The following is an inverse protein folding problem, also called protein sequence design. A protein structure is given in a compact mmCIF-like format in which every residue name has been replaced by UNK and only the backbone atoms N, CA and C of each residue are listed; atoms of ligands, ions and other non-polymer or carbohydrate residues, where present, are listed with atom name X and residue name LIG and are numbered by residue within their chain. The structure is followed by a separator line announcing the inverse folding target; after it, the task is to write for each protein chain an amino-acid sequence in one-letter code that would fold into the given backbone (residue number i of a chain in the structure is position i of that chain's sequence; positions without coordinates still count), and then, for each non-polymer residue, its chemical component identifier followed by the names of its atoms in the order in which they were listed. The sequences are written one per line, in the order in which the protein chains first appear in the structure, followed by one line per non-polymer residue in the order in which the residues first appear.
data_IF_923223477478
#
_entry.id   IF_923223477478
#
_cell.length_a   1.000
_cell.length_b   1.000
_cell.length_c   1.000
_cell.angle_alpha   90.00
_cell.angle_beta   90.00
_cell.angle_gamma   90.00
#
_symmetry.space_group_name_H-M   'P 1'
#
loop_
_entity.id
_entity.type
_entity.pdbx_description
1 polymer ?
#
# COMPACT_ATOMS: atom_id res chain seq x y z
N UNK A 1 10.35 6.33 -13.51
CA UNK A 1 9.35 5.25 -13.36
C UNK A 1 9.13 3.74 -14.05
N UNK A 2 9.62 2.85 -13.26
CA UNK A 2 9.58 1.62 -14.12
C UNK A 2 8.20 0.81 -14.71
N UNK A 3 7.64 1.84 -14.72
CA UNK A 3 6.29 0.81 -15.73
C UNK A 3 5.35 -0.14 -14.81
N UNK A 4 5.61 -0.32 -13.95
CA UNK A 4 4.80 -1.16 -12.99
C UNK A 4 3.81 -0.40 -12.34
N UNK A 5 2.28 -0.91 -12.35
CA UNK A 5 1.06 -0.27 -12.07
C UNK A 5 0.49 -0.55 -10.09
N UNK A 6 0.82 0.65 -9.71
CA UNK A 6 0.95 0.07 -8.03
C UNK A 6 -0.58 1.00 -7.44
N UNK A 7 -1.05 0.13 -6.24
CA UNK A 7 -2.63 1.17 -5.76
C UNK A 7 -1.47 0.91 -3.98
N UNK A 8 -2.49 1.50 -3.23
CA UNK A 8 -2.51 1.87 -1.76
C UNK A 8 -3.74 1.26 -1.12
N UNK A 9 -3.94 0.33 -0.56
CA UNK A 9 -5.31 -0.18 -0.05
C UNK A 9 -5.30 -0.22 2.06
N UNK A 10 -5.05 1.09 2.53
CA UNK A 10 -5.64 2.40 2.23
C UNK A 10 -4.97 3.49 2.41
N UNK A 11 -4.45 4.70 2.15
CA UNK A 11 -3.66 5.51 2.16
C UNK A 11 -4.55 6.30 3.91
N UNK A 12 -5.58 6.26 3.99
CA UNK A 12 -6.38 7.17 4.84
C UNK A 12 -7.06 6.17 6.11
N UNK A 13 -6.49 5.96 6.93
CA UNK A 13 -6.58 4.43 7.91
C UNK A 13 -8.48 5.40 8.59
N UNK A 14 -9.15 4.05 8.26
CA UNK A 14 -10.56 4.75 8.70
C UNK A 14 -11.11 5.34 9.83
N UNK A 15 -10.36 5.60 11.25
CA UNK A 15 -10.75 6.71 12.04
C UNK A 15 -10.15 7.68 11.93
N UNK A 16 -9.77 8.69 10.77
CA UNK A 16 -8.94 9.16 10.37
C UNK A 16 -9.75 9.71 9.22
N UNK A 17 -10.78 9.27 8.60
CA UNK A 17 -11.35 9.60 7.60
C UNK A 17 -12.92 10.76 8.18
N UNK A 18 -13.12 11.26 7.42
CA UNK A 18 -14.01 12.21 7.53
C UNK A 18 -15.52 11.43 8.22
N UNK A 19 -15.57 10.31 7.62
CA UNK A 19 -17.02 9.37 7.79
C UNK A 19 -16.79 9.04 9.11
N UNK A 20 -15.64 8.72 9.68
CA UNK A 20 -16.02 8.17 11.44
C UNK A 20 -15.57 9.34 12.08
N UNK A 21 -15.21 10.83 11.93
CA UNK A 21 -15.06 12.39 13.34
C UNK A 21 -16.11 11.84 14.12
N UNK A 22 -17.30 11.01 14.38
CA UNK A 22 -17.90 11.11 15.64
C UNK A 22 -17.54 10.48 16.38
N UNK A 23 -16.63 9.51 16.26
CA UNK A 23 -16.00 8.60 16.98
C UNK A 23 -14.58 9.42 17.83
N UNK A 24 -14.43 10.20 17.44
CA UNK A 24 -13.64 11.22 18.45
C UNK A 24 -12.10 10.57 18.23
N UNK A 25 -11.87 9.88 17.53
CA UNK A 25 -10.67 8.76 17.50
C UNK A 25 -9.31 10.33 16.71
N UNK A 26 -8.53 10.07 17.17
CA UNK A 26 -7.13 10.91 16.79
C UNK A 26 -6.04 10.49 16.56
N UNK A 27 -4.75 10.78 15.87
CA UNK A 27 -3.67 9.79 14.92
C UNK A 27 -3.36 9.78 16.27
N UNK A 28 -2.45 8.56 15.89
CA UNK A 28 -1.85 7.80 17.35
C UNK A 28 -3.13 7.02 18.43
N UNK A 29 -4.18 7.17 17.95
CA UNK A 29 -5.43 6.24 19.12
C UNK A 29 -4.86 4.62 17.81
N UNK A 30 -4.93 4.46 17.05
CA UNK A 30 -4.96 3.11 16.77
C UNK A 30 -3.25 2.97 15.65
N UNK A 31 -2.68 3.01 16.64
CA UNK A 31 -1.08 3.21 15.71
C UNK A 31 -0.71 1.94 14.61
N UNK A 32 -1.16 0.76 14.97
CA UNK A 32 -1.09 -0.24 13.67
C UNK A 32 -1.48 -0.60 13.02
N UNK A 33 -3.29 0.63 13.08
CA UNK A 33 -3.60 0.90 11.75
C UNK A 33 -3.41 1.96 10.97
N UNK A 34 -2.74 2.69 11.79
CA UNK A 34 -1.73 4.42 10.89
C UNK A 34 -0.36 3.51 10.27
N UNK A 35 0.45 2.80 10.60
CA UNK A 35 1.43 2.37 10.21
C UNK A 35 1.32 1.80 9.11
N UNK A 36 0.28 0.99 9.11
CA UNK A 36 -0.37 -0.10 7.61
C UNK A 36 -0.49 1.11 6.65
N UNK A 37 -1.55 2.27 6.86
CA UNK A 37 -1.90 3.24 6.26
C UNK A 37 -0.88 4.14 5.26
N UNK A 38 0.11 4.07 6.38
CA UNK A 38 1.91 4.62 6.03
C UNK A 38 2.31 3.81 5.04
N UNK A 39 2.52 2.21 5.34
CA UNK A 39 3.80 1.52 5.04
C UNK A 39 3.42 0.59 3.34
N UNK A 40 2.08 0.10 3.84
CA UNK A 40 1.43 -1.10 2.95
C UNK A 40 1.45 -0.38 1.33
N UNK A 41 1.72 -1.13 0.65
CA UNK A 41 1.75 -1.20 -1.14
C UNK A 41 1.56 -2.20 -1.65
N UNK A 42 0.50 -2.04 -2.74
CA UNK A 42 -0.28 -3.14 -3.40
C UNK A 42 0.55 -2.85 -4.67
N UNK A 43 1.39 -4.69 -4.88
CA UNK A 43 1.86 -4.53 -6.00
C UNK A 43 0.82 -5.52 -7.17
N UNK A 44 1.03 -5.50 -8.49
CA UNK A 44 0.35 -5.70 -9.23
C UNK A 44 -0.26 -7.56 -9.17
N UNK A 45 -1.13 -7.90 -8.83
CA UNK A 45 -1.63 -9.89 -9.06
C UNK A 45 -2.68 -9.38 -9.38
N UNK A 46 -3.18 -10.36 -10.36
CA UNK A 46 -4.36 -10.68 -10.89
C UNK A 46 -4.36 -11.76 -12.32
N UNK A 47 -5.36 -12.35 -12.65
CA UNK A 47 -5.76 -13.55 -13.82
C UNK A 47 -5.07 -12.60 -15.06
N UNK A 48 -4.48 -13.38 -15.93
CA UNK A 48 -4.05 -13.24 -16.88
C UNK A 48 -2.25 -12.67 -17.17
N UNK A 49 -1.57 -12.13 -16.18
CA UNK A 49 -0.74 -12.14 -15.41
C UNK A 49 0.62 -12.94 -16.15
N UNK A 50 1.40 -12.75 -17.70
CA UNK A 50 2.65 -13.82 -17.93
C UNK A 50 3.31 -13.73 -17.25
N UNK A 51 4.29 -15.22 -17.19
CA UNK A 51 5.40 -15.28 -16.12
C UNK A 51 6.64 -14.20 -16.21
N UNK A 52 6.97 -13.68 -17.52
CA UNK A 52 7.64 -12.23 -17.42
C UNK A 52 7.54 -10.98 -16.73
N UNK A 53 6.12 -10.85 -16.79
CA UNK A 53 5.89 -10.06 -15.78
C UNK A 53 5.31 -10.24 -14.44
N UNK A 54 5.05 -11.20 -13.75
CA UNK A 54 5.48 -11.70 -12.76
C UNK A 54 7.19 -11.49 -12.39
N UNK A 55 7.85 -11.95 -13.15
CA UNK A 55 9.43 -11.98 -13.12
C UNK A 55 10.21 -10.51 -13.33
N UNK A 56 9.23 -9.77 -13.90
CA UNK A 56 9.68 -8.28 -13.93
C UNK A 56 9.69 -7.47 -12.65
N UNK A 57 8.33 -7.79 -11.98
CA UNK A 57 7.91 -6.98 -10.41
C UNK A 57 8.63 -7.60 -9.59
N UNK A 58 9.14 -8.91 -9.63
CA UNK A 58 9.61 -9.03 -8.48
C UNK A 58 11.42 -8.86 -8.60
N UNK A 59 12.01 -8.63 -9.85
CA UNK A 59 12.92 -8.13 -9.67
C UNK A 59 13.81 -6.38 -9.36
N UNK A 60 12.27 -5.78 -10.06
CA UNK A 60 12.04 -4.70 -9.58
C UNK A 60 11.93 -4.28 -8.14
N UNK A 61 11.23 -4.99 -7.68
CA UNK A 61 11.16 -4.78 -6.09
C UNK A 61 12.40 -5.39 -5.22
N UNK A 62 13.21 -6.60 -5.84
CA UNK A 62 14.22 -6.54 -5.06
C UNK A 62 15.29 -5.90 -5.13
N UNK A 63 15.41 -5.37 -6.21
CA UNK A 63 16.79 -4.04 -7.03
C UNK A 63 16.12 -2.69 -5.74
N UNK A 64 15.21 -2.85 -5.37
CA UNK A 64 14.39 -1.67 -4.59
C UNK A 64 15.62 -1.20 -3.37
N UNK A 65 16.55 -0.55 -3.39
CA UNK A 65 17.46 -0.36 -2.06
C UNK A 65 16.63 0.97 -1.07
N UNK A 66 16.40 0.84 0.17
CA UNK A 66 16.04 1.92 1.05
C UNK A 66 17.15 2.19 1.47
N UNK A 67 17.88 3.69 1.39
CA UNK A 67 18.94 4.17 1.71
C UNK A 67 18.42 4.64 2.61
#
# INVERSE_FOLDING_TARGET
MHGIGTLIHYPVPPHLSQAYEYLGLREGSLTITERYAREVLSLPLYDGMIPDEVSYVIEMVNRFSVK
#
